data_IF_042370242575
#
_entry.id   IF_042370242575
#
_cell.length_a   1.000
_cell.length_b   1.000
_cell.length_c   1.000
_cell.angle_alpha   90.00
_cell.angle_beta   90.00
_cell.angle_gamma   90.00
#
_symmetry.space_group_name_H-M   'P 1'
#
loop_
_entity.id
_entity.type
_entity.pdbx_description
1 polymer ?
#
# COMPACT_ATOMS: atom_id res chain seq x y z
N UNK A 1 -6.63 14.60 -17.16
CA UNK A 1 -5.51 13.92 -16.58
C UNK A 1 -5.40 12.54 -16.85
N UNK A 2 -4.04 11.93 -17.17
CA UNK A 2 -3.88 10.64 -17.63
C UNK A 2 -4.49 9.76 -16.53
N UNK A 3 -5.18 9.29 -17.55
CA UNK A 3 -6.17 7.99 -16.60
C UNK A 3 -5.32 7.12 -15.66
N UNK A 4 -5.09 6.74 -14.39
CA UNK A 4 -4.50 6.06 -13.97
C UNK A 4 -4.79 4.53 -14.31
N UNK A 5 -3.73 3.62 -14.37
CA UNK A 5 -4.06 2.51 -14.87
C UNK A 5 -3.50 1.43 -13.81
N UNK A 6 -4.78 0.79 -12.82
CA UNK A 6 -4.30 0.18 -12.16
C UNK A 6 -3.20 -1.08 -12.37
N UNK A 7 -2.40 -1.52 -11.27
CA UNK A 7 -1.72 -2.78 -12.00
C UNK A 7 -2.58 -4.53 -11.80
N UNK A 8 -1.70 -5.03 -12.84
CA UNK A 8 -2.29 -6.21 -13.09
C UNK A 8 -3.17 -7.25 -11.70
N UNK A 9 -2.17 -7.01 -10.96
CA UNK A 9 -2.76 -7.58 -9.76
C UNK A 9 -3.84 -6.92 -9.03
N UNK A 10 -4.12 -5.97 -9.01
CA UNK A 10 -4.97 -5.07 -8.58
C UNK A 10 -5.95 -5.40 -9.49
N UNK A 11 -5.85 -5.09 -10.60
CA UNK A 11 -7.07 -5.24 -11.44
C UNK A 11 -8.16 -6.96 -11.49
N UNK A 12 -7.25 -7.99 -11.02
CA UNK A 12 -7.72 -9.43 -11.44
C UNK A 12 -8.60 -9.62 -10.23
N UNK A 13 -7.70 -8.37 -8.49
CA UNK A 13 -8.32 -8.63 -7.38
C UNK A 13 -9.83 -7.87 -7.41
N UNK A 14 -9.75 -6.90 -8.51
CA UNK A 14 -11.09 -5.83 -8.13
C UNK A 14 -12.26 -6.27 -9.24
N UNK A 15 -11.73 -7.09 -10.41
CA UNK A 15 -12.44 -7.93 -11.06
C UNK A 15 -13.52 -9.15 -10.37
N UNK A 16 -12.54 -9.58 -9.59
CA UNK A 16 -13.29 -10.75 -8.80
C UNK A 16 -14.12 -10.44 -7.81
N UNK A 17 -13.61 -8.72 -7.08
CA UNK A 17 -14.81 -8.48 -6.06
C UNK A 17 -15.99 -8.10 -6.45
N UNK A 18 -16.11 -7.50 -7.67
CA UNK A 18 -16.90 -6.91 -8.55
C UNK A 18 -17.53 -8.24 -8.71
N UNK A 19 -17.37 -9.66 -9.17
CA UNK A 19 -18.30 -10.97 -9.03
C UNK A 19 -18.66 -11.16 -7.73
N UNK A 20 -18.11 -10.69 -6.63
CA UNK A 20 -18.92 -10.87 -5.49
C UNK A 20 -19.81 -10.12 -4.90
N UNK A 21 -20.01 -9.01 -5.68
CA UNK A 21 -20.90 -8.04 -5.74
C UNK A 21 -22.27 -8.39 -6.48
N UNK A 22 -21.99 -8.95 -7.44
CA UNK A 22 -22.81 -9.43 -8.06
C UNK A 22 -24.08 -10.74 -7.52
N UNK A 23 -22.65 -11.53 -6.35
CA UNK A 23 -23.40 -12.54 -5.52
C UNK A 23 -24.22 -12.11 -4.51
N UNK A 24 -23.63 -11.06 -4.05
CA UNK A 24 -24.56 -9.97 -2.86
C UNK A 24 -25.86 -9.63 -3.64
N UNK A 25 -25.97 -9.01 -4.85
CA UNK A 25 -27.36 -8.62 -4.90
C UNK A 25 -28.31 -9.85 -5.22
N UNK A 26 -27.14 -11.06 -5.41
CA UNK A 26 -28.14 -12.12 -5.55
C UNK A 26 -28.88 -12.38 -4.37
N UNK A 27 -28.05 -12.42 -2.90
CA UNK A 27 -28.24 -12.81 -1.49
C UNK A 27 -29.69 -11.76 -1.05
N UNK A 28 -29.08 -10.01 -1.31
CA UNK A 28 -30.29 -9.53 -1.35
C UNK A 28 -31.66 -9.88 -2.28
N UNK A 29 -31.94 -10.47 -3.46
CA UNK A 29 -32.79 -10.84 -3.95
C UNK A 29 -33.61 -12.08 -2.86
N UNK A 30 -32.47 -13.07 -2.59
CA UNK A 30 -33.07 -14.17 -1.54
C UNK A 30 -33.61 -13.76 -0.43
N UNK A 31 -33.03 -12.98 0.20
CA UNK A 31 -33.51 -12.56 1.31
C UNK A 31 -35.23 -11.71 1.14
N UNK A 32 -35.21 -11.15 0.09
CA UNK A 32 -36.70 -10.45 -0.11
C UNK A 32 -37.34 -11.56 -0.37
N UNK A 33 -37.15 -12.34 -1.28
CA UNK A 33 -37.77 -13.64 -0.95
C UNK A 33 -38.18 -14.59 -0.10
N UNK A 34 -37.39 -14.60 0.91
CA UNK A 34 -37.43 -14.96 2.28
C UNK A 34 -38.23 -14.61 3.08
N UNK A 35 -38.09 -12.87 3.16
CA UNK A 35 -39.13 -12.18 3.70
C UNK A 35 -40.42 -12.15 3.16
N UNK A 36 -40.74 -12.10 1.92
CA UNK A 36 -42.08 -12.12 1.58
C UNK A 36 -43.12 -13.44 1.22
N UNK A 37 -42.21 -14.33 1.85
CA UNK A 37 -42.74 -15.91 1.79
C UNK A 37 -43.38 -15.80 3.17
N UNK A 38 -44.59 -16.28 3.26
CA UNK A 38 -45.75 -16.32 4.26
C UNK A 38 -46.05 -17.90 4.52
N UNK A 39 -45.25 -18.78 3.85
CA UNK A 39 -44.94 -19.97 4.32
C UNK A 39 -43.76 -20.60 3.07
N UNK A 40 -42.78 -21.51 3.93
CA UNK A 40 -41.82 -22.26 3.20
C UNK A 40 -40.81 -21.33 2.81
N UNK A 41 -40.53 -20.15 3.88
CA UNK A 41 -39.04 -19.20 4.16
C UNK A 41 -38.14 -20.16 4.24
N UNK A 42 -38.10 -20.95 5.02
CA UNK A 42 -37.21 -21.50 5.79
C UNK A 42 -36.01 -22.21 4.62
N UNK A 43 -36.88 -22.29 3.32
CA UNK A 43 -36.15 -22.66 2.33
C UNK A 43 -35.16 -22.34 1.67
N UNK A 44 -35.49 -20.49 1.52
CA UNK A 44 -34.75 -19.76 1.12
C UNK A 44 -33.82 -19.32 2.18
N UNK A 45 -33.66 -18.94 3.16
CA UNK A 45 -33.20 -19.33 4.28
C UNK A 45 -32.09 -20.52 4.24
N UNK A 46 -32.43 -21.80 3.87
CA UNK A 46 -31.90 -22.67 4.29
C UNK A 46 -30.30 -22.44 2.62
N UNK A 47 -31.01 -22.26 1.57
CA UNK A 47 -30.38 -21.82 0.49
C UNK A 47 -29.33 -20.56 0.67
N UNK A 48 -29.90 -19.27 1.28
CA UNK A 48 -29.10 -18.43 1.56
C UNK A 48 -27.53 -19.01 2.38
N UNK A 49 -27.89 -19.68 3.19
CA UNK A 49 -27.05 -20.60 4.09
C UNK A 49 -26.10 -21.18 3.47
N UNK A 50 -26.28 -21.92 2.33
CA UNK A 50 -25.43 -22.54 1.61
C UNK A 50 -24.46 -21.53 0.74
N UNK A 51 -25.16 -20.81 0.04
CA UNK A 51 -24.55 -19.94 -0.46
C UNK A 51 -23.21 -18.80 0.20
N UNK A 52 -23.55 -18.23 0.91
CA UNK A 52 -23.21 -17.75 1.80
C UNK A 52 -21.53 -18.55 2.35
N UNK A 53 -21.89 -20.11 2.54
CA UNK A 53 -21.01 -20.71 3.01
C UNK A 53 -20.07 -20.52 1.95
N UNK A 54 -20.55 -21.13 0.79
CA UNK A 54 -19.91 -21.27 -0.60
C UNK A 54 -18.72 -19.77 -0.75
N UNK A 55 -19.31 -18.39 -0.64
CA UNK A 55 -19.19 -17.16 -1.06
C UNK A 55 -17.95 -17.39 -0.17
N UNK A 56 -18.28 -17.72 1.84
CA UNK A 56 -17.28 -17.79 2.68
C UNK A 56 -15.91 -18.38 1.63
N UNK A 57 -16.14 -19.63 1.62
CA UNK A 57 -14.39 -20.47 1.05
C UNK A 57 -13.98 -19.93 -0.48
N UNK A 58 -15.05 -19.46 -1.10
CA UNK A 58 -13.96 -18.29 -2.24
C UNK A 58 -13.57 -17.30 -1.81
N UNK A 59 -14.12 -16.71 -0.97
CA UNK A 59 -13.10 -15.58 -0.39
C UNK A 59 -11.96 -15.94 0.50
N UNK A 60 -11.70 -17.10 1.12
CA UNK A 60 -11.14 -17.78 2.00
C UNK A 60 -9.72 -18.07 0.60
N UNK A 61 -10.29 -18.37 -0.21
CA UNK A 61 -9.25 -18.98 -0.71
C UNK A 61 -8.40 -17.93 -1.43
N UNK A 62 -8.89 -16.45 -1.88
CA UNK A 62 -8.42 -15.22 -2.07
C UNK A 62 -7.98 -14.52 -1.36
N UNK A 63 -7.45 -15.25 0.05
CA UNK A 63 -7.12 -14.30 1.09
C UNK A 63 -7.93 -12.94 1.74
N UNK A 64 -9.20 -12.86 1.41
CA UNK A 64 -10.33 -11.96 1.60
C UNK A 64 -10.55 -12.44 3.29
N UNK A 65 -9.73 -12.23 3.87
CA UNK A 65 -10.37 -12.98 5.37
C UNK A 65 -12.04 -12.14 5.63
N UNK A 66 -11.66 -10.57 6.24
CA UNK A 66 -13.17 -9.83 6.31
C UNK A 66 -14.29 -10.18 5.44
N UNK A 67 -14.05 -10.45 4.28
CA UNK A 67 -15.64 -10.75 3.41
C UNK A 67 -15.64 -12.31 3.69
N UNK A 68 -14.83 -13.35 3.99
CA UNK A 68 -15.06 -14.76 4.39
C UNK A 68 -15.69 -14.64 5.94
N UNK A 69 -15.27 -13.95 6.65
CA UNK A 69 -15.88 -13.66 8.13
C UNK A 69 -17.78 -13.15 8.03
N UNK A 70 -17.39 -12.46 7.34
CA UNK A 70 -18.91 -11.69 7.18
C UNK A 70 -19.87 -12.32 6.82
N UNK A 71 -19.15 -13.43 5.39
CA UNK A 71 -20.72 -14.11 4.75
C UNK A 71 -20.67 -15.57 5.71
N UNK A 72 -19.78 -15.53 6.43
CA UNK A 72 -19.79 -16.56 7.59
C UNK A 72 -20.71 -16.30 8.99
N UNK A 73 -20.75 -15.47 9.50
CA UNK A 73 -21.50 -14.37 10.31
C UNK A 73 -22.83 -14.99 9.62
N UNK A 74 -22.94 -14.07 8.37
CA UNK A 74 -24.28 -13.97 7.69
C UNK A 74 -25.11 -15.31 7.71
N UNK A 75 -24.21 -16.74 7.07
CA UNK A 75 -24.69 -17.60 7.15
C UNK A 75 -24.98 -18.62 8.26
N UNK A 76 -24.58 -18.28 9.45
CA UNK A 76 -24.67 -18.53 10.90
C UNK A 76 -26.50 -18.07 11.06
N UNK A 77 -26.64 -16.94 10.80
CA UNK A 77 -27.80 -16.02 11.13
C UNK A 77 -28.74 -16.49 9.94
N UNK A 78 -28.18 -17.13 9.00
CA UNK A 78 -29.54 -17.73 7.94
C UNK A 78 -29.96 -18.96 8.27
N UNK A 79 -28.92 -19.78 8.94
CA UNK A 79 -29.49 -21.14 9.58
C UNK A 79 -30.04 -21.47 10.81
N UNK A 80 -29.74 -19.84 11.75
CA UNK A 80 -30.46 -19.92 13.01
C UNK A 80 -31.96 -19.99 12.93
N UNK A 81 -32.63 -20.85 14.03
CA UNK A 81 -33.95 -20.41 14.37
C UNK A 81 -34.49 -19.15 14.62
N UNK A 82 -35.28 -18.99 14.59
CA UNK A 82 -35.91 -17.70 15.09
C UNK A 82 -37.48 -16.74 14.10
N UNK A 83 -37.82 -16.00 15.08
CA UNK A 83 -38.96 -15.45 14.10
C UNK A 83 -38.32 -14.88 12.63
N UNK A 84 -39.22 -15.11 11.71
CA UNK A 84 -39.27 -15.07 10.73
C UNK A 84 -39.02 -13.62 9.88
N UNK A 85 -39.74 -12.43 10.62
CA UNK A 85 -39.70 -11.12 10.50
C UNK A 85 -38.21 -10.71 11.12
N UNK A 86 -38.15 -11.52 11.83
CA UNK A 86 -36.25 -10.58 12.46
C UNK A 86 -35.55 -11.02 11.86
N UNK A 87 -35.67 -12.51 11.73
CA UNK A 87 -34.81 -12.86 11.00
C UNK A 87 -34.27 -12.21 9.87
N UNK A 88 -35.43 -12.03 8.82
CA UNK A 88 -35.21 -11.12 7.40
C UNK A 88 -34.19 -10.14 7.67
N UNK A 89 -35.25 -8.78 8.24
CA UNK A 89 -34.85 -7.83 9.09
C UNK A 89 -32.97 -8.03 8.88
N UNK A 90 -32.41 -8.79 10.06
CA UNK A 90 -31.08 -8.83 10.33
C UNK A 90 -30.38 -9.40 9.07
N UNK A 91 -31.00 -10.30 8.50
CA UNK A 91 -30.72 -10.66 6.89
C UNK A 91 -30.16 -9.24 6.06
N UNK A 92 -30.80 -8.44 5.74
CA UNK A 92 -31.28 -7.71 5.10
C UNK A 92 -30.26 -6.82 5.12
N UNK A 93 -29.90 -6.17 6.60
CA UNK A 93 -29.12 -5.38 7.04
C UNK A 93 -27.65 -5.97 6.96
N UNK A 94 -27.44 -7.77 7.46
CA UNK A 94 -26.39 -7.83 6.78
C UNK A 94 -25.90 -7.85 5.78
N UNK A 95 -26.58 -8.26 4.82
CA UNK A 95 -26.41 -8.01 3.60
C UNK A 95 -26.13 -7.14 2.71
N UNK A 96 -26.76 -6.05 3.46
CA UNK A 96 -26.19 -4.51 3.10
C UNK A 96 -24.95 -4.03 3.67
N UNK A 97 -24.33 -4.64 4.43
CA UNK A 97 -23.16 -4.48 5.13
C UNK A 97 -22.22 -5.22 4.26
N UNK A 98 -22.49 -6.55 3.91
CA UNK A 98 -21.44 -6.92 2.84
C UNK A 98 -21.04 -6.12 1.74
N UNK A 99 -22.66 -6.22 1.44
CA UNK A 99 -22.40 -5.22 0.19
C UNK A 99 -21.29 -4.05 0.03
N UNK A 100 -21.42 -3.10 0.78
CA UNK A 100 -20.54 -1.68 1.51
C UNK A 100 -19.33 -2.11 1.85
N UNK A 101 -19.21 -3.66 2.71
CA UNK A 101 -17.96 -4.16 2.83
C UNK A 101 -16.48 -4.28 1.42
N UNK A 102 -17.57 -4.96 0.79
CA UNK A 102 -16.61 -5.58 -0.78
C UNK A 102 -16.40 -3.99 -1.64
N UNK A 103 -17.38 -3.02 -1.28
CA UNK A 103 -17.50 -1.73 -2.26
C UNK A 103 -15.88 -0.98 -1.77
N UNK A 104 -15.99 -0.87 -0.35
CA UNK A 104 -15.34 -0.67 0.35
C UNK A 104 -13.67 -0.95 0.23
N UNK A 105 -13.75 -1.95 0.24
CA UNK A 105 -12.13 -3.37 -0.39
C UNK A 105 -12.12 -2.12 -1.75
N UNK A 106 -13.08 -2.60 -2.50
CA UNK A 106 -12.60 -1.93 -3.98
C UNK A 106 -11.76 -1.06 -3.89
N UNK A 107 -12.36 0.30 -3.39
CA UNK A 107 -11.92 1.36 -3.29
C UNK A 107 -10.18 1.08 -2.61
N UNK A 108 -10.01 0.92 -1.59
CA UNK A 108 -9.27 0.67 -0.48
C UNK A 108 -8.11 0.50 -1.41
N UNK A 109 -8.49 -0.81 -2.52
CA UNK A 109 -7.03 -1.64 -3.35
C UNK A 109 -7.09 -0.61 -4.41
N UNK A 110 -7.74 -0.01 -4.99
CA UNK A 110 -6.95 1.10 -5.80
C UNK A 110 -6.71 2.29 -5.29
N UNK A 111 -6.89 2.74 -4.28
CA UNK A 111 -6.24 3.68 -3.60
C UNK A 111 -5.01 3.76 -3.41
N UNK A 112 -4.76 2.75 -2.99
CA UNK A 112 -3.54 1.56 -2.58
C UNK A 112 -2.48 1.91 -3.39
N UNK A 113 -3.02 1.06 -4.49
CA UNK A 113 -2.50 1.04 -5.96
C UNK A 113 -1.58 2.15 -6.50
N UNK A 114 -2.97 2.92 -6.27
CA UNK A 114 -2.04 4.37 -6.74
C UNK A 114 -1.25 5.05 -6.28
N UNK A 115 -1.43 4.92 -4.14
CA UNK A 115 -0.27 5.64 -3.92
C UNK A 115 0.52 5.05 -3.92
N UNK A 116 1.20 3.85 -4.20
CA UNK A 116 2.24 2.49 -4.24
C UNK A 116 2.84 3.42 -5.59
N UNK A 117 2.31 3.29 -6.62
CA UNK A 117 2.77 3.56 -8.23
C UNK A 117 3.39 5.42 -8.28
N UNK A 118 2.50 6.31 -7.23
CA UNK A 118 3.39 7.43 -7.04
C UNK A 118 4.43 7.53 -6.16
N UNK A 119 4.35 6.76 -5.50
CA UNK A 119 5.83 6.56 -4.30
C UNK A 119 7.31 5.59 -5.29
N UNK A 120 6.94 4.83 -5.99
CA UNK A 120 7.79 3.94 -7.13
C UNK A 120 8.08 5.65 -8.08
N UNK A 121 7.11 6.29 -8.48
CA UNK A 121 7.59 7.20 -9.89
C UNK A 121 8.50 8.25 -9.27
N UNK A 122 7.98 8.61 -7.71
CA UNK A 122 8.83 9.70 -7.21
C UNK A 122 10.76 9.02 -6.75
N UNK A 123 10.26 7.97 -6.69
CA UNK A 123 11.59 6.69 -6.06
C UNK A 123 12.47 7.21 -7.21
N UNK A 124 11.44 6.70 -8.04
CA UNK A 124 12.40 6.12 -9.89
C UNK A 124 12.98 7.70 -10.15
N UNK A 125 12.41 9.10 -10.28
CA UNK A 125 12.82 10.46 -10.32
C UNK A 125 14.08 11.07 -9.61
N UNK A 126 13.47 10.58 -8.05
CA UNK A 126 15.02 11.24 -7.22
C UNK A 126 16.19 9.99 -7.78
N UNK A 127 16.14 8.67 -8.12
CA UNK A 127 17.51 8.20 -8.49
C UNK A 127 17.35 8.51 -9.58
N UNK A 128 17.01 9.23 -10.59
CA UNK A 128 17.41 9.17 -12.01
C UNK A 128 17.88 10.63 -12.05
N UNK A 129 17.55 11.79 -10.96
CA UNK A 129 18.35 13.25 -10.83
C UNK A 129 19.90 12.51 -9.64
N UNK A 130 19.67 12.09 -9.13
CA UNK A 130 20.92 11.38 -8.01
C UNK A 130 22.13 10.60 -9.13
N UNK A 131 21.53 9.88 -10.22
CA UNK A 131 22.24 9.24 -11.52
C UNK A 131 22.78 10.76 -12.57
N UNK A 132 22.25 11.78 -12.64
CA UNK A 132 22.35 12.47 -13.39
C UNK A 132 23.65 13.84 -12.79
N UNK A 133 23.25 14.05 -11.66
CA UNK A 133 24.08 14.56 -10.95
C UNK A 133 25.53 13.58 -10.65
N UNK A 134 25.47 12.54 -10.61
CA UNK A 134 26.96 11.72 -10.48
C UNK A 134 27.64 11.68 -11.91
N UNK A 135 26.54 11.17 -13.12
CA UNK A 135 27.66 11.85 -14.37
C UNK A 135 28.06 13.03 -14.21
N UNK A 136 27.29 14.73 -14.02
CA UNK A 136 27.64 15.61 -14.21
C UNK A 136 28.88 15.81 -13.60
N UNK A 137 29.06 15.11 -11.88
CA UNK A 137 30.33 16.12 -11.34
C UNK A 137 31.87 14.49 -11.92
N UNK A 138 31.28 13.47 -12.44
CA UNK A 138 32.70 12.84 -12.85
C UNK A 138 32.78 13.33 -14.47
N UNK A 139 32.46 13.91 -15.59
CA UNK A 139 32.71 14.68 -16.56
C UNK A 139 32.92 15.78 -15.77
N UNK A 140 32.83 16.75 -14.69
CA UNK A 140 33.66 17.70 -13.97
C UNK A 140 34.88 17.13 -14.23
N UNK A 141 35.09 15.98 -13.53
CA UNK A 141 36.22 15.56 -12.49
C UNK A 141 37.28 15.05 -14.21
N UNK A 142 36.65 14.43 -14.83
CA UNK A 142 37.62 14.16 -15.84
C UNK A 142 38.30 15.74 -16.60
N UNK A 143 37.21 16.17 -17.05
CA UNK A 143 37.78 17.67 -17.51
C UNK A 143 39.04 18.25 -16.70
N UNK A 144 38.66 18.42 -15.42
CA UNK A 144 39.40 18.94 -14.84
C UNK A 144 41.16 17.91 -14.39
N UNK A 145 41.08 16.80 -15.01
CA UNK A 145 42.37 16.10 -15.36
C UNK A 145 43.05 16.47 -16.25
N UNK A 146 42.06 16.13 -17.34
CA UNK A 146 42.47 16.78 -18.20
C UNK A 146 43.57 18.65 -18.87
N UNK A 147 42.45 18.87 -17.94
CA UNK A 147 43.21 20.78 -18.11
C UNK A 147 44.03 20.18 -17.14
N UNK A 148 44.61 19.91 -16.15
CA UNK A 148 45.83 19.52 -15.20
C UNK A 148 46.79 19.11 -16.26
N UNK A 149 46.29 17.79 -16.80
CA UNK A 149 47.44 17.74 -17.89
C UNK A 149 48.21 18.38 -19.21
N UNK A 150 47.22 19.19 -19.26
CA UNK A 150 47.94 20.24 -20.68
C UNK A 150 48.77 21.32 -19.80
N UNK A 151 48.21 21.63 -18.70
CA UNK A 151 49.01 22.80 -17.81
C UNK A 151 50.25 22.27 -17.67
N UNK A 152 50.48 20.27 -17.09
CA UNK A 152 51.93 19.90 -16.62
C UNK A 152 52.69 19.48 -18.37
N UNK A 153 51.56 19.97 -19.29
CA UNK A 153 52.48 19.38 -20.74
C UNK A 153 52.97 20.85 -20.92
N UNK A 154 53.20 22.32 -20.76
CA UNK A 154 53.24 23.49 -20.75
C UNK A 154 54.93 23.13 -20.59
N UNK A 155 56.03 23.76 -21.96
CA UNK A 155 57.39 24.03 -21.67
C UNK A 155 57.58 25.11 -20.77
N UNK A 156 58.50 24.48 -19.81
CA UNK A 156 59.18 25.80 -19.17
C UNK A 156 59.98 26.91 -19.36
N UNK A 157 59.60 27.59 -20.09
CA UNK A 157 60.46 28.36 -20.15
C UNK A 157 60.73 29.87 -19.28
N UNK A 158 62.19 30.04 -18.81
CA UNK A 158 62.95 31.07 -18.09
C UNK A 158 62.22 31.46 -17.57
N UNK A 159 63.27 31.71 -15.89
CA UNK A 159 64.26 32.84 -15.39
C UNK A 159 63.76 33.43 -13.60
N UNK A 160 64.90 33.38 -13.31
CA UNK A 160 64.76 33.38 -11.41
C UNK A 160 64.64 34.35 -11.11
N UNK A 161 63.85 35.04 -9.71
CA UNK A 161 64.16 35.99 -9.09
C UNK A 161 63.50 35.52 -8.22
N UNK A 162 64.59 35.45 -6.37
CA UNK A 162 64.68 34.93 -5.39
C UNK A 162 63.71 35.87 -4.48
N UNK A 163 63.00 35.45 -4.03
CA UNK A 163 63.12 36.47 -2.17
C UNK A 163 62.71 35.06 -1.63
N UNK A 164 62.96 34.99 -0.31
CA UNK A 164 63.53 34.23 0.96
C UNK A 164 61.99 34.65 1.80
N UNK A 165 62.11 33.95 3.12
CA UNK A 165 60.61 33.41 3.89
C UNK A 165 60.42 34.05 4.26
N UNK A 166 59.27 34.01 5.40
CA UNK A 166 58.31 34.23 6.38
C UNK A 166 57.59 33.02 6.72
N UNK A 167 57.84 32.04 8.26
CA UNK A 167 57.13 31.58 8.52
C UNK A 167 56.24 32.17 10.08
N UNK A 168 55.96 31.30 10.79
CA UNK A 168 54.71 30.57 10.78
C UNK A 168 53.56 31.03 11.84
N UNK A 169 52.30 30.84 11.91
CA UNK A 169 51.28 30.84 12.44
C UNK A 169 50.17 30.12 12.37
N UNK A 170 50.57 29.22 13.12
CA UNK A 170 49.77 28.88 14.38
C UNK A 170 47.80 27.78 14.15
N UNK A 171 48.78 26.70 14.44
CA UNK A 171 46.90 26.05 14.60
C UNK A 171 45.42 26.48 15.33
N UNK A 172 44.89 25.57 14.61
CA UNK A 172 43.44 26.00 15.34
C UNK A 172 42.76 24.42 15.24
N UNK A 173 42.60 23.69 16.66
CA UNK A 173 42.10 22.88 16.64
C UNK A 173 40.34 22.26 15.55
N UNK A 174 40.17 21.34 15.43
CA UNK A 174 39.22 21.22 14.71
C UNK A 174 37.70 20.77 15.38
N UNK A 175 36.53 21.28 15.24
CA UNK A 175 35.47 21.19 15.90
C UNK A 175 34.99 19.96 16.12
N UNK A 176 34.49 19.59 17.10
CA UNK A 176 33.82 18.26 17.89
C UNK A 176 32.51 17.75 16.97
N UNK A 177 32.60 16.32 16.93
CA UNK A 177 31.45 16.24 16.21
C UNK A 177 30.11 15.98 17.29
N UNK A 178 28.89 15.99 16.54
CA UNK A 178 27.86 15.97 17.32
C UNK A 178 27.29 14.91 18.03
N UNK A 179 26.96 14.97 18.86
CA UNK A 179 26.45 13.99 19.92
C UNK A 179 25.03 12.90 19.13
N UNK A 180 25.12 11.87 19.38
CA UNK A 180 23.97 10.98 18.65
C UNK A 180 22.86 11.21 19.89
N UNK A 181 21.81 11.62 19.83
CA UNK A 181 20.59 11.13 21.30
C UNK A 181 20.36 9.59 21.12
N UNK A 182 20.53 9.39 22.35
CA UNK A 182 19.77 8.37 22.63
C UNK A 182 18.40 8.05 23.07
N UNK A 183 17.50 7.62 21.94
CA UNK A 183 16.84 7.16 22.18
C UNK A 183 16.12 5.60 23.28
N UNK A 184 15.99 6.24 24.49
CA UNK A 184 15.12 5.35 25.13
C UNK A 184 13.23 5.50 25.16
N UNK A 185 13.25 4.53 24.68
CA UNK A 185 11.50 4.20 24.01
C UNK A 185 11.26 3.76 25.94
N UNK A 186 9.74 3.88 26.03
CA UNK A 186 9.00 3.51 26.83
C UNK A 186 8.42 2.02 26.56
N UNK A 187 9.27 0.72 27.54
CA UNK A 187 8.34 -0.30 27.55
C UNK A 187 6.92 -0.50 27.60
N UNK A 188 5.96 -0.41 26.78
CA UNK A 188 4.20 -0.98 27.33
C UNK A 188 3.78 -2.38 27.95
N UNK A 189 3.64 -1.57 29.47
CA UNK A 189 3.28 -2.75 30.28
C UNK A 189 2.39 -3.72 29.88
N UNK A 190 2.60 -5.08 30.42
CA UNK A 190 1.87 -6.36 29.97
C UNK A 190 0.46 -6.16 31.45
N UNK A 191 -0.99 -6.13 30.58
CA UNK A 191 -1.70 -6.24 31.28
C UNK A 191 -1.80 -7.60 31.93
N UNK A 192 -1.62 -7.99 33.27
CA UNK A 192 -2.87 -8.81 34.52
C UNK A 192 -3.90 -9.52 34.18
N UNK A 193 -4.28 -10.42 33.30
CA UNK A 193 -5.39 -11.09 33.77
C UNK A 193 -5.41 -12.70 33.49
#
# INVERSE_FOLDING_TARGET
MPGFKPSAKTTETVEYLETLLKEADHFSALVEQFAAAKKGGEMYAAQLARELGQLRQKAMMRNLGFVADAAGQLGVMASRGGSPMMKGRVLRDGVVSLHALIERTIKGLITADESEQKEKAFLAEKAAKAQAEAVKARVLSEEAKEAAKRAAAAPAESGPAAAKPAAPASAGPPPAAPAKPNATGPVPAKPRN
#
